data_IF_334039614247
#
_entry.id   IF_334039614247
#
_cell.length_a   1.000
_cell.length_b   1.000
_cell.length_c   1.000
_cell.angle_alpha   90.00
_cell.angle_beta   90.00
_cell.angle_gamma   90.00
#
_symmetry.space_group_name_H-M   'P 1'
#
loop_
_entity.id
_entity.type
_entity.pdbx_description
1 polymer ?
#
# COMPACT_ATOMS: atom_id res chain seq x y z
N UNK A 1 9.10 5.50 -16.59
CA UNK A 1 7.83 6.42 -15.92
C UNK A 1 6.46 5.83 -16.05
N UNK A 2 5.38 5.92 -15.01
CA UNK A 2 4.04 5.33 -15.61
C UNK A 2 3.52 6.80 -16.43
N UNK A 3 2.96 7.30 -17.23
CA UNK A 3 2.59 8.51 -17.45
C UNK A 3 0.93 8.94 -17.34
N UNK A 4 0.38 8.02 -17.69
CA UNK A 4 -0.98 7.85 -17.88
C UNK A 4 -1.82 6.45 -17.78
N UNK A 5 -2.74 6.46 -17.45
CA UNK A 5 -3.87 4.99 -17.72
C UNK A 5 -5.17 5.85 -18.62
N UNK A 6 -5.79 4.39 -19.23
CA UNK A 6 -6.63 5.12 -20.36
C UNK A 6 -7.19 3.83 -20.63
N UNK A 7 -8.47 4.66 -21.04
CA UNK A 7 -9.57 3.73 -21.15
C UNK A 7 -9.54 2.99 -22.37
N UNK A 8 -9.66 1.75 -22.68
CA UNK A 8 -9.32 0.74 -23.66
C UNK A 8 -10.52 1.24 -25.03
N UNK A 9 -11.86 1.72 -24.76
CA UNK A 9 -12.73 1.66 -25.13
C UNK A 9 -12.89 3.12 -25.62
N UNK A 10 -12.24 4.32 -25.26
CA UNK A 10 -12.79 5.28 -25.23
C UNK A 10 -11.28 6.50 -25.87
N UNK A 11 -10.67 5.53 -25.49
CA UNK A 11 -8.55 6.54 -25.42
C UNK A 11 -8.75 7.34 -24.18
N UNK A 12 -9.89 7.77 -23.43
CA UNK A 12 -9.61 8.91 -22.52
C UNK A 12 -8.92 8.94 -21.57
N UNK A 13 -8.26 9.53 -21.08
CA UNK A 13 -6.91 9.57 -19.84
C UNK A 13 -8.47 9.65 -18.31
N UNK A 14 -7.98 8.29 -17.79
CA UNK A 14 -8.33 7.99 -16.58
C UNK A 14 -7.55 8.15 -14.88
N UNK A 15 -6.22 8.50 -15.54
CA UNK A 15 -5.31 8.77 -14.24
C UNK A 15 -4.24 9.33 -15.20
N UNK A 16 -3.91 10.54 -14.66
CA UNK A 16 -2.13 10.98 -14.65
C UNK A 16 -1.33 10.67 -12.90
N UNK A 17 0.16 10.69 -13.94
CA UNK A 17 0.98 10.87 -12.47
C UNK A 17 1.90 11.79 -12.72
N UNK A 18 2.56 12.63 -12.00
CA UNK A 18 2.89 13.44 -11.32
C UNK A 18 4.45 13.25 -10.79
N UNK A 19 5.81 14.20 -11.22
CA UNK A 19 6.59 12.90 -10.77
C UNK A 19 7.12 14.32 -10.27
N UNK A 20 8.18 14.34 -9.42
CA UNK A 20 9.58 15.67 -9.01
C UNK A 20 10.19 15.77 -9.90
N UNK A 21 10.63 16.87 -11.06
CA UNK A 21 10.88 17.19 -11.79
C UNK A 21 12.76 17.57 -11.32
N UNK A 22 12.97 17.86 -10.30
CA UNK A 22 13.86 18.95 -9.81
C UNK A 22 14.87 17.56 -8.70
N UNK A 23 14.49 16.90 -8.65
CA UNK A 23 15.87 15.28 -7.88
C UNK A 23 15.62 14.12 -9.36
N UNK A 24 16.84 13.83 -8.79
CA UNK A 24 17.24 12.52 -10.57
C UNK A 24 16.78 11.27 -9.76
N UNK A 25 15.67 11.65 -8.67
CA UNK A 25 14.83 10.38 -8.07
C UNK A 25 13.61 10.40 -8.80
N UNK A 26 13.61 10.93 -9.89
CA UNK A 26 12.21 11.13 -10.21
C UNK A 26 10.53 10.47 -9.67
N UNK A 27 10.49 11.33 -8.50
CA UNK A 27 9.40 10.06 -7.38
C UNK A 27 8.20 10.47 -7.96
N UNK A 28 7.34 10.00 -7.29
CA UNK A 28 5.18 10.68 -7.82
C UNK A 28 5.45 11.46 -6.59
N UNK A 29 4.37 12.42 -7.13
CA UNK A 29 4.16 13.59 -6.34
C UNK A 29 2.80 13.66 -6.32
N UNK A 30 2.06 13.17 -7.68
CA UNK A 30 0.19 13.51 -7.48
C UNK A 30 0.22 12.77 -8.79
N UNK A 31 -1.23 12.20 -8.23
CA UNK A 31 -2.27 11.24 -9.43
C UNK A 31 -3.29 12.21 -9.38
N UNK A 32 -3.83 12.82 -10.61
CA UNK A 32 -5.02 13.06 -10.64
C UNK A 32 -6.32 12.08 -11.49
N UNK A 33 -7.11 11.86 -10.89
CA UNK A 33 -8.09 11.06 -11.58
C UNK A 33 -8.84 12.29 -12.69
N UNK A 34 -9.82 11.44 -13.52
CA UNK A 34 -10.77 11.88 -13.73
C UNK A 34 -11.73 12.32 -13.30
N UNK A 35 -12.27 13.52 -13.77
CA UNK A 35 -13.19 14.30 -13.25
C UNK A 35 -12.81 15.28 -11.38
N UNK A 36 -11.49 15.32 -11.65
CA UNK A 36 -10.77 16.38 -10.82
C UNK A 36 -10.35 16.03 -9.62
N UNK A 37 -10.43 14.71 -8.97
CA UNK A 37 -9.54 13.84 -7.96
C UNK A 37 -8.52 14.51 -8.34
N UNK A 38 -7.74 14.31 -7.17
CA UNK A 38 -6.53 14.33 -6.89
C UNK A 38 -6.05 13.71 -5.50
N UNK A 39 -4.85 12.77 -5.73
CA UNK A 39 -4.55 12.41 -3.78
C UNK A 39 -2.39 12.96 -4.46
N UNK A 40 -1.84 13.58 -3.74
CA UNK A 40 -0.88 14.11 -2.97
C UNK A 40 -0.39 13.28 -2.76
N UNK A 41 1.22 12.70 -3.16
CA UNK A 41 2.46 12.23 -2.16
C UNK A 41 3.35 13.39 -1.71
N UNK A 42 2.78 13.55 -0.07
CA UNK A 42 3.87 14.61 0.46
C UNK A 42 5.30 13.83 1.33
N UNK A 43 6.24 14.02 0.90
CA UNK A 43 7.17 13.67 1.82
C UNK A 43 8.49 14.26 2.64
N UNK A 44 7.91 14.52 4.11
CA UNK A 44 8.12 15.45 5.38
C UNK A 44 9.97 15.60 5.77
N UNK A 45 10.20 13.74 5.53
CA UNK A 45 11.86 13.46 4.91
C UNK A 45 11.57 11.94 4.72
N UNK A 46 13.01 11.28 4.71
CA UNK A 46 12.63 9.30 4.24
C UNK A 46 11.95 8.43 4.71
N UNK A 47 11.66 9.37 6.31
CA UNK A 47 10.74 8.07 6.82
C UNK A 47 9.28 8.20 7.28
N UNK A 48 9.01 9.99 6.97
CA UNK A 48 7.40 10.26 7.45
C UNK A 48 6.88 11.06 6.16
N UNK A 49 6.00 10.29 5.49
CA UNK A 49 5.19 10.69 4.46
C UNK A 49 3.84 11.13 4.83
N UNK A 50 2.82 11.74 3.57
CA UNK A 50 1.39 11.20 4.30
C UNK A 50 0.90 11.55 2.54
N UNK A 51 -0.22 10.59 2.34
CA UNK A 51 -1.32 11.21 0.98
C UNK A 51 -1.90 11.98 1.71
N UNK A 52 -2.17 12.85 0.57
CA UNK A 52 -3.46 13.88 1.03
C UNK A 52 -4.28 14.23 -0.51
N UNK A 53 -5.84 13.97 -0.10
CA UNK A 53 -7.07 13.90 -0.91
C UNK A 53 -7.28 15.17 -0.96
N UNK A 54 -7.90 15.94 -2.61
CA UNK A 54 -8.81 16.87 -2.87
C UNK A 54 -9.39 17.56 -1.84
N UNK A 55 -10.04 16.63 -0.67
CA UNK A 55 -10.64 17.03 0.52
C UNK A 55 -10.12 17.51 1.62
N UNK A 56 -8.55 17.26 1.65
CA UNK A 56 -7.42 17.72 2.70
C UNK A 56 -7.67 16.56 3.41
N UNK A 57 -7.95 15.17 3.34
CA UNK A 57 -7.87 13.85 4.06
C UNK A 57 -6.78 13.88 3.89
N UNK A 58 -5.82 13.15 5.34
CA UNK A 58 -4.68 12.91 4.80
C UNK A 58 -4.42 11.24 6.01
N UNK A 59 -4.11 10.86 5.26
CA UNK A 59 -3.41 9.72 5.26
C UNK A 59 -1.39 9.01 5.72
N UNK A 60 -1.22 9.07 6.74
CA UNK A 60 0.22 8.99 7.10
C UNK A 60 0.99 7.77 6.62
N UNK A 61 2.02 7.69 6.38
CA UNK A 61 3.14 6.41 5.81
C UNK A 61 4.23 6.86 6.50
N UNK A 62 4.79 5.76 7.55
CA UNK A 62 6.08 5.49 8.24
C UNK A 62 6.64 4.69 7.62
N UNK A 63 7.94 4.68 6.64
CA UNK A 63 8.86 4.16 6.33
C UNK A 63 9.82 3.31 7.68
N UNK A 64 10.29 2.72 7.89
CA UNK A 64 11.62 2.28 8.29
C UNK A 64 12.71 2.92 7.60
N UNK A 65 13.64 3.20 8.58
CA UNK A 65 14.94 3.99 8.44
C UNK A 65 15.97 3.47 7.78
N UNK A 66 16.29 2.31 7.65
CA UNK A 66 17.04 2.05 6.94
C UNK A 66 16.73 0.96 5.83
N UNK A 67 15.52 0.36 6.10
CA UNK A 67 15.06 -0.73 5.11
C UNK A 67 14.19 0.06 4.07
N UNK A 68 13.43 1.21 4.45
CA UNK A 68 12.50 1.91 3.29
C UNK A 68 11.54 1.12 3.07
N UNK A 69 10.99 -0.02 4.02
CA UNK A 69 10.11 -0.76 4.10
C UNK A 69 8.66 -0.15 4.96
N UNK A 70 7.27 0.15 4.58
CA UNK A 70 6.55 0.88 5.27
C UNK A 70 6.27 -0.12 6.74
N UNK A 71 6.43 0.48 7.77
CA UNK A 71 5.48 0.04 9.21
C UNK A 71 4.53 0.71 9.45
N UNK A 72 3.84 1.68 8.75
CA UNK A 72 2.83 2.28 9.24
C UNK A 72 1.99 2.99 8.59
N UNK A 73 0.66 2.78 8.24
CA UNK A 73 -0.25 3.52 8.07
C UNK A 73 -1.22 4.16 8.87
N UNK A 74 -1.48 5.59 8.89
CA UNK A 74 -2.43 5.94 9.88
C UNK A 74 -3.44 6.68 9.07
N UNK A 75 -4.38 6.35 9.39
CA UNK A 75 -6.09 6.91 9.08
C UNK A 75 -5.97 8.17 9.57
N UNK A 76 -7.24 9.01 8.75
CA UNK A 76 -8.31 10.71 9.51
C UNK A 76 -8.56 10.10 10.75
N UNK A 77 -8.97 8.93 11.00
CA UNK A 77 -9.59 8.27 12.26
C UNK A 77 -9.05 7.62 13.30
N UNK A 78 -7.88 7.94 13.02
CA UNK A 78 -6.55 8.17 14.41
C UNK A 78 -6.60 6.11 14.46
N UNK A 79 -7.28 5.52 13.79
CA UNK A 79 -6.93 4.07 13.59
C UNK A 79 -5.63 4.06 12.65
N UNK A 80 -4.67 2.82 12.48
CA UNK A 80 -3.63 2.70 12.03
C UNK A 80 -3.42 0.95 11.92
N UNK A 81 -2.47 0.76 10.42
CA UNK A 81 -2.08 -0.72 9.88
C UNK A 81 -0.47 -0.66 10.61
N UNK A 82 -0.18 -1.77 11.44
CA UNK A 82 1.13 -1.95 11.96
C UNK A 82 1.80 -2.79 10.66
N UNK A 83 3.32 -2.72 9.97
CA UNK A 83 3.63 -4.13 9.28
C UNK A 83 4.92 -4.29 9.90
N UNK A 84 4.83 -5.61 9.86
CA UNK A 84 6.79 -5.78 10.78
C UNK A 84 7.16 -7.31 9.24
N UNK A 85 8.00 -7.05 9.01
CA UNK A 85 8.92 -7.47 8.07
C UNK A 85 10.26 -8.85 8.87
N UNK A 86 10.55 -9.61 7.75
CA UNK A 86 11.50 -10.75 8.08
C UNK A 86 12.37 -10.47 6.90
N UNK A 87 13.55 -10.84 7.85
CA UNK A 87 14.73 -10.71 6.68
C UNK A 87 14.62 -10.54 5.43
N UNK A 88 14.84 -9.71 4.18
CA UNK A 88 14.96 -10.01 2.81
C UNK A 88 13.64 -9.11 2.41
N UNK A 89 12.87 -8.08 3.43
CA UNK A 89 11.61 -7.67 3.29
C UNK A 89 10.71 -8.21 3.04
N UNK A 90 10.15 -9.52 3.58
CA UNK A 90 9.11 -10.08 3.57
C UNK A 90 7.88 -9.95 4.67
N UNK A 91 7.06 -9.63 4.42
CA UNK A 91 5.99 -9.74 5.17
C UNK A 91 5.77 -10.22 6.06
N UNK A 92 5.78 -9.91 7.82
CA UNK A 92 5.85 -11.19 8.70
C UNK A 92 4.32 -11.28 9.31
N UNK A 93 4.29 -9.59 9.33
CA UNK A 93 2.37 -9.38 10.20
C UNK A 93 2.21 -7.84 9.68
N UNK A 94 0.51 -8.01 9.46
CA UNK A 94 0.06 -6.91 9.52
C UNK A 94 -1.35 -6.71 10.71
N UNK A 95 -1.58 -6.10 11.04
CA UNK A 95 -1.97 -5.74 12.26
C UNK A 95 -2.44 -4.54 12.32
N UNK A 96 -3.95 -4.77 12.61
CA UNK A 96 -5.00 -3.37 12.46
C UNK A 96 -5.64 -3.85 13.79
N UNK A 97 -5.91 -2.73 14.70
CA UNK A 97 -6.64 -3.00 16.09
C UNK A 97 -5.97 -4.07 16.94
N UNK A 98 -7.14 -5.04 17.13
CA UNK A 98 -6.56 -6.28 17.82
C UNK A 98 -7.04 -7.61 17.01
N UNK A 99 -6.87 -7.03 15.61
CA UNK A 99 -6.43 -8.22 14.28
C UNK A 99 -5.45 -8.23 13.24
N UNK A 100 -4.57 -9.28 14.09
CA UNK A 100 -3.14 -9.86 13.15
C UNK A 100 -3.83 -10.86 11.81
N UNK A 101 -2.70 -11.06 10.99
CA UNK A 101 -2.44 -11.15 9.86
C UNK A 101 -0.98 -11.35 9.87
N UNK A 102 -0.37 -13.50 10.22
CA UNK A 102 0.65 -13.81 10.27
C UNK A 102 0.54 -14.11 8.58
N UNK A 103 1.88 -14.06 8.31
CA UNK A 103 2.74 -14.25 6.95
C UNK A 103 3.61 -15.53 7.03
N UNK A 104 3.88 -16.16 6.85
CA UNK A 104 4.99 -17.90 6.57
C UNK A 104 5.52 -17.47 5.58
N UNK A 105 6.80 -18.18 5.21
CA UNK A 105 7.55 -18.22 3.76
C UNK A 105 7.94 -19.29 3.85
N UNK A 106 8.18 -19.93 2.65
CA UNK A 106 9.46 -21.42 2.98
C UNK A 106 10.43 -20.60 2.61
N UNK A 107 11.84 -21.71 2.32
CA UNK A 107 13.11 -21.34 1.95
C UNK A 107 13.24 -20.33 0.66
N UNK A 108 12.07 -20.58 0.27
CA UNK A 108 12.56 -20.04 -1.45
C UNK A 108 11.72 -18.74 -1.27
N UNK A 109 10.81 -18.27 -0.17
CA UNK A 109 10.47 -16.78 -0.21
C UNK A 109 8.93 -17.01 -0.42
N UNK A 110 8.55 -18.56 -0.87
CA UNK A 110 6.67 -18.45 -1.21
C UNK A 110 6.30 -18.57 -0.25
N UNK A 111 4.72 -17.80 0.06
CA UNK A 111 4.03 -17.99 0.81
C UNK A 111 3.34 -19.39 1.59
N UNK A 112 3.53 -19.77 2.59
CA UNK A 112 2.76 -20.76 3.12
C UNK A 112 1.52 -20.20 3.29
N UNK A 113 0.30 -21.65 2.63
CA UNK A 113 -0.86 -21.12 2.88
C UNK A 113 -1.65 -21.42 4.31
N UNK A 114 -2.03 -19.91 4.32
CA UNK A 114 -2.59 -19.30 5.46
C UNK A 114 -3.23 -20.48 6.72
N UNK A 115 -2.17 -20.65 7.79
CA UNK A 115 -2.94 -21.69 9.03
C UNK A 115 -3.33 -20.35 9.77
N UNK A 116 -4.84 -20.33 9.96
CA UNK A 116 -5.68 -19.46 10.74
C UNK A 116 -5.65 -19.50 11.95
N UNK A 117 -5.09 -18.90 12.97
CA UNK A 117 -4.94 -19.54 14.87
C UNK A 117 -6.66 -20.39 14.94
N UNK A 118 -6.25 -21.73 15.19
CA UNK A 118 -7.55 -22.27 15.80
C UNK A 118 -8.26 -23.13 14.39
N UNK A 119 -8.16 -22.72 13.06
CA UNK A 119 -8.85 -23.53 12.27
C UNK A 119 -7.77 -25.13 11.51
N UNK A 120 -8.31 -25.75 12.00
CA UNK A 120 -7.20 -27.21 10.94
C UNK A 120 -7.47 -27.10 9.26
N UNK A 121 -6.21 -27.59 9.04
CA UNK A 121 -5.83 -27.28 7.84
C UNK A 121 -6.79 -28.06 6.36
N UNK A 122 -7.66 -28.62 7.39
CA UNK A 122 -8.80 -29.33 6.62
C UNK A 122 -9.92 -28.17 5.88
N UNK A 123 -10.00 -26.86 6.13
CA UNK A 123 -10.87 -25.78 6.09
C UNK A 123 -10.41 -24.68 5.60
N UNK A 124 -9.21 -24.60 4.72
CA UNK A 124 -8.48 -23.88 3.85
C UNK A 124 -9.57 -23.68 2.14
N UNK A 125 -10.61 -22.74 2.56
CA UNK A 125 -11.19 -22.36 1.13
C UNK A 125 -9.76 -21.65 0.92
N UNK A 126 -9.92 -20.92 -0.16
CA UNK A 126 -8.65 -20.37 -0.79
C UNK A 126 -9.33 -18.78 -0.86
N UNK A 127 -8.77 -17.80 0.26
CA UNK A 127 -9.46 -16.46 0.08
C UNK A 127 -10.27 -16.09 -1.44
N UNK A 128 -11.04 -16.16 -1.72
CA UNK A 128 -12.01 -15.89 -2.40
C UNK A 128 -12.16 -14.24 -2.29
N UNK A 129 -11.15 -13.49 -2.96
CA UNK A 129 -11.63 -11.48 -3.45
C UNK A 129 -12.97 -11.93 -3.59
N UNK A 130 -13.82 -11.35 -3.42
CA UNK A 130 -15.13 -10.69 -3.73
C UNK A 130 -14.94 -10.32 -5.27
N UNK A 131 -15.80 -11.05 -6.24
CA UNK A 131 -15.78 -10.68 -7.42
C UNK A 131 -15.94 -9.26 -7.64
N UNK A 132 -15.09 -8.50 -8.56
CA UNK A 132 -15.42 -6.90 -8.65
C UNK A 132 -16.87 -6.94 -9.16
N UNK A 133 -17.65 -5.78 -9.08
CA UNK A 133 -18.99 -5.88 -9.60
C UNK A 133 -18.80 -4.64 -10.47
#
# INVERSE_FOLDING_TARGET
MHVSTQSLLSGQALYNFSYNIDTSLGRLTKITGLGGFAVHVNRINDTDQYLETSTGARTGLRLHTFHQTLERVSFPDRSYIHFDYLAGQLLHSKTLDSRSWLFDYDAAGQLHPLRLPGRPASSLQNPRFPPRT
#
